data_IF_543323578083
#
_entry.id   IF_543323578083
#
_cell.length_a   1.000
_cell.length_b   1.000
_cell.length_c   1.000
_cell.angle_alpha   90.00
_cell.angle_beta   90.00
_cell.angle_gamma   90.00
#
_symmetry.space_group_name_H-M   'P 1'
#
loop_
_entity.id
_entity.type
_entity.pdbx_description
1 polymer ?
#
# COMPACT_ATOMS: atom_id res chain seq x y z
N UNK A 1 -25.66 34.75 -58.64
CA UNK A 1 -25.52 34.69 -57.34
C UNK A 1 -25.07 33.27 -56.91
N UNK A 2 -23.31 33.66 -56.52
CA UNK A 2 -22.70 32.63 -55.89
C UNK A 2 -22.71 32.15 -54.34
N UNK A 3 -22.94 31.22 -53.88
CA UNK A 3 -23.01 30.26 -53.15
C UNK A 3 -21.42 30.13 -52.76
N UNK A 4 -21.37 31.00 -51.25
CA UNK A 4 -20.07 30.35 -50.58
C UNK A 4 -20.20 29.47 -49.78
N UNK A 5 -19.77 28.27 -49.84
CA UNK A 5 -19.78 27.27 -48.62
C UNK A 5 -18.64 27.57 -48.01
N UNK A 6 -19.14 27.58 -46.57
CA UNK A 6 -18.24 28.07 -45.45
C UNK A 6 -17.56 26.65 -44.92
N UNK A 7 -16.30 25.90 -45.35
CA UNK A 7 -16.10 24.52 -45.22
C UNK A 7 -15.46 25.28 -43.35
N UNK A 8 -15.93 24.69 -42.35
CA UNK A 8 -15.68 24.89 -40.85
C UNK A 8 -15.09 23.67 -40.94
N UNK A 9 -13.90 23.85 -40.23
CA UNK A 9 -12.66 22.97 -40.43
C UNK A 9 -12.67 22.62 -38.57
N UNK A 10 -13.16 22.10 -38.43
CA UNK A 10 -13.37 21.15 -36.47
C UNK A 10 -11.51 21.11 -36.02
N UNK A 11 -11.03 22.37 -35.57
CA UNK A 11 -9.75 21.67 -34.79
C UNK A 11 -10.19 20.60 -33.82
N UNK A 12 -9.64 19.77 -33.95
CA UNK A 12 -9.58 18.56 -32.67
C UNK A 12 -8.30 18.86 -31.84
N UNK A 13 -8.08 19.70 -31.41
CA UNK A 13 -6.99 19.85 -30.30
C UNK A 13 -6.92 18.91 -29.62
N UNK A 14 -6.42 17.67 -29.63
CA UNK A 14 -6.27 16.13 -29.35
C UNK A 14 -4.84 16.36 -28.12
N UNK A 15 -5.10 16.99 -27.08
CA UNK A 15 -4.03 16.82 -25.85
C UNK A 15 -3.35 15.68 -25.80
N UNK A 16 -2.25 15.29 -26.98
CA UNK A 16 -1.47 14.05 -26.52
C UNK A 16 -1.26 14.72 -25.33
N UNK A 17 -1.04 13.68 -23.65
CA UNK A 17 -0.47 13.92 -22.42
C UNK A 17 0.98 13.14 -22.79
N UNK A 18 1.81 13.46 -23.14
CA UNK A 18 3.20 12.73 -23.23
C UNK A 18 3.32 12.08 -21.53
N UNK A 19 3.17 10.92 -21.68
CA UNK A 19 3.64 9.97 -20.89
C UNK A 19 5.29 9.86 -20.23
N UNK A 20 5.74 10.55 -20.10
CA UNK A 20 6.95 10.82 -18.82
C UNK A 20 7.27 9.54 -18.67
N UNK A 21 8.42 8.91 -19.17
CA UNK A 21 8.75 7.26 -18.54
C UNK A 21 8.83 7.96 -17.01
N UNK A 22 8.90 8.69 -16.57
CA UNK A 22 8.93 8.84 -14.46
C UNK A 22 7.73 9.03 -14.37
N UNK A 23 7.06 7.91 -13.73
CA UNK A 23 5.70 7.21 -13.27
C UNK A 23 4.77 8.35 -12.86
N UNK A 24 3.74 8.22 -13.66
CA UNK A 24 2.02 9.14 -13.54
C UNK A 24 1.91 9.18 -12.01
N UNK A 25 2.23 10.30 -11.36
CA UNK A 25 1.80 11.05 -10.25
C UNK A 25 0.66 11.39 -10.48
N UNK A 26 -0.24 10.97 -9.55
CA UNK A 26 -1.53 10.85 -9.15
C UNK A 26 -2.35 11.44 -7.80
N UNK A 27 -2.55 12.41 -7.67
CA UNK A 27 -2.93 13.10 -6.28
C UNK A 27 -4.16 12.35 -5.67
N UNK A 28 -5.06 11.39 -6.08
CA UNK A 28 -6.23 11.41 -5.95
C UNK A 28 -5.81 10.37 -4.49
N UNK A 29 -6.86 10.38 -3.27
CA UNK A 29 -6.54 9.66 -2.38
C UNK A 29 -7.16 8.02 -2.23
N UNK A 30 -6.18 7.66 -3.18
CA UNK A 30 -6.20 6.12 -2.84
C UNK A 30 -6.55 5.40 -1.61
N UNK A 31 -6.87 4.47 -1.67
CA UNK A 31 -6.99 3.50 -0.58
C UNK A 31 -6.79 1.79 -0.74
N UNK A 32 -5.65 1.43 0.03
CA UNK A 32 -5.05 0.25 -0.60
C UNK A 32 -4.73 -0.66 0.62
N UNK A 33 -5.41 -1.47 0.97
CA UNK A 33 -5.13 -2.92 1.77
C UNK A 33 -3.95 -4.13 1.63
N UNK A 34 -2.95 -4.08 2.08
CA UNK A 34 -2.20 -5.01 1.66
C UNK A 34 -1.90 -6.33 2.33
N UNK A 35 -2.16 -7.29 2.00
CA UNK A 35 -1.81 -8.56 2.23
C UNK A 35 -0.47 -9.01 2.57
N UNK A 36 0.18 -9.24 4.17
CA UNK A 36 1.52 -9.77 4.13
C UNK A 36 1.94 -11.02 5.50
N UNK A 37 1.91 -12.22 4.80
CA UNK A 37 2.12 -13.52 5.15
C UNK A 37 3.62 -14.00 5.21
N UNK A 38 4.97 -13.44 4.49
CA UNK A 38 5.83 -14.37 4.66
C UNK A 38 6.58 -13.73 5.39
N UNK A 39 7.66 -14.30 5.96
CA UNK A 39 8.60 -14.31 6.83
C UNK A 39 10.37 -13.90 6.63
N UNK A 40 10.74 -14.25 4.83
CA UNK A 40 11.75 -14.17 4.54
C UNK A 40 12.21 -13.08 4.89
N UNK A 41 13.55 -12.81 4.41
CA UNK A 41 13.98 -11.68 4.27
C UNK A 41 13.56 -10.67 3.11
N UNK A 42 13.77 -11.67 2.16
CA UNK A 42 13.33 -11.07 0.63
C UNK A 42 12.03 -10.41 0.77
N UNK A 43 11.01 -11.37 0.69
CA UNK A 43 9.91 -10.96 1.28
C UNK A 43 9.33 -9.67 2.04
N UNK A 44 10.23 -9.39 3.41
CA UNK A 44 9.84 -8.19 4.08
C UNK A 44 10.52 -7.35 3.23
N UNK A 45 11.67 -7.28 2.59
CA UNK A 45 12.29 -5.86 1.90
C UNK A 45 11.35 -5.79 0.61
N UNK A 46 11.08 -6.59 -0.40
CA UNK A 46 9.89 -6.58 -1.47
C UNK A 46 8.92 -5.78 -0.67
N UNK A 47 7.71 -6.31 0.22
CA UNK A 47 6.68 -5.69 0.59
C UNK A 47 6.99 -4.28 1.25
N UNK A 48 8.21 -3.79 2.06
CA UNK A 48 8.07 -1.96 2.35
C UNK A 48 8.47 -1.51 1.07
N UNK A 49 9.12 -1.82 0.34
CA UNK A 49 10.04 -1.04 -1.28
C UNK A 49 8.60 -1.21 -2.51
N UNK A 50 7.62 -2.21 -2.15
CA UNK A 50 5.75 -1.79 -3.01
C UNK A 50 5.19 -0.78 -2.29
N UNK A 51 5.37 -0.47 -1.16
CA UNK A 51 4.74 0.49 -0.11
C UNK A 51 5.28 1.72 -0.76
N UNK A 52 6.46 2.07 -0.69
CA UNK A 52 7.61 3.23 -0.89
C UNK A 52 6.70 3.52 -2.76
N UNK A 53 6.86 2.57 -3.25
CA UNK A 53 6.72 2.47 -4.60
C UNK A 53 5.62 3.41 -5.14
N UNK A 54 4.32 2.67 -4.37
CA UNK A 54 2.81 3.35 -4.26
C UNK A 54 2.98 4.67 -3.70
N UNK A 55 3.52 4.96 -2.69
CA UNK A 55 3.44 6.16 -2.00
C UNK A 55 4.56 7.19 -2.52
N UNK A 56 5.50 6.86 -3.61
CA UNK A 56 6.25 7.75 -4.59
C UNK A 56 5.11 8.32 -5.62
N UNK A 57 4.20 6.70 -6.18
CA UNK A 57 4.03 7.22 -7.40
C UNK A 57 2.29 7.68 -6.94
N UNK A 58 1.96 7.66 -6.26
CA UNK A 58 0.47 8.46 -5.14
C UNK A 58 0.68 8.70 -3.91
N UNK A 59 1.46 10.30 -3.85
CA UNK A 59 1.25 10.64 -2.06
C UNK A 59 0.74 10.57 -1.38
N UNK A 60 -0.63 10.57 -1.45
CA UNK A 60 -2.16 10.85 -1.10
C UNK A 60 -2.41 9.49 -0.99
N UNK A 61 -1.72 8.49 -0.73
CA UNK A 61 -2.97 7.01 -0.53
C UNK A 61 -2.49 7.11 0.59
N UNK A 62 -3.37 6.06 1.06
CA UNK A 62 -4.47 5.54 2.62
C UNK A 62 -3.25 4.14 2.49
N UNK A 63 -2.53 3.55 2.77
CA UNK A 63 -1.52 2.52 2.35
C UNK A 63 -1.64 1.63 4.10
N UNK A 64 -2.56 0.72 4.45
CA UNK A 64 -2.80 -0.22 5.21
C UNK A 64 -1.93 -2.10 5.08
N UNK A 65 -1.18 -2.04 5.61
CA UNK A 65 -0.46 -3.74 5.49
C UNK A 65 -0.45 -4.25 6.52
N UNK A 66 -1.16 -5.50 6.39
CA UNK A 66 -1.78 -6.27 7.08
C UNK A 66 -1.15 -7.46 7.62
N UNK A 67 -0.45 -7.62 9.03
CA UNK A 67 0.71 -8.47 8.94
C UNK A 67 0.00 -9.89 9.67
N UNK A 68 0.11 -10.93 8.64
CA UNK A 68 -0.38 -12.18 9.83
C UNK A 68 0.53 -14.05 9.41
N UNK A 69 0.15 -14.42 10.00
CA UNK A 69 0.93 -16.04 9.74
C UNK A 69 2.84 -15.68 9.45
N UNK A 70 2.99 -15.82 8.84
CA UNK A 70 4.55 -15.71 8.77
C UNK A 70 5.27 -14.01 8.66
N UNK A 71 4.15 -13.28 8.16
CA UNK A 71 4.31 -11.86 7.90
C UNK A 71 4.14 -11.29 9.44
N UNK A 72 3.95 -11.43 10.28
CA UNK A 72 3.92 -10.95 11.48
C UNK A 72 5.48 -10.72 11.88
N UNK A 73 6.41 -11.67 11.08
CA UNK A 73 8.21 -11.08 11.93
C UNK A 73 8.42 -10.13 11.45
N UNK A 74 7.65 -8.92 10.32
CA UNK A 74 8.16 -7.89 9.75
C UNK A 74 7.71 -6.75 10.95
N UNK A 75 6.96 -7.21 11.80
CA UNK A 75 6.41 -6.28 13.07
C UNK A 75 6.91 -6.40 14.43
N UNK A 76 8.25 -7.55 14.18
CA UNK A 76 8.24 -8.34 15.28
C UNK A 76 9.85 -7.33 15.53
N UNK A 77 10.77 -7.01 16.67
CA UNK A 77 11.51 -6.11 17.40
C UNK A 77 12.50 -7.34 17.24
N UNK A 78 12.53 -8.74 17.41
CA UNK A 78 13.51 -9.59 17.47
C UNK A 78 13.96 -10.68 15.76
N UNK A 79 13.02 -10.06 14.58
CA UNK A 79 13.01 -11.14 13.42
C UNK A 79 13.14 -9.99 12.13
N UNK A 80 12.41 -8.82 12.77
CA UNK A 80 12.13 -7.62 11.71
C UNK A 80 13.42 -7.67 10.93
N UNK A 81 13.68 -7.45 9.46
CA UNK A 81 14.57 -7.21 8.38
C UNK A 81 14.27 -6.01 7.95
N UNK A 82 13.57 -5.19 8.77
CA UNK A 82 12.81 -3.87 7.88
C UNK A 82 12.54 -2.69 8.82
N UNK A 83 12.88 -3.23 10.03
CA UNK A 83 12.20 -2.11 11.36
C UNK A 83 12.47 -0.87 11.07
N UNK A 84 13.49 -0.35 10.45
CA UNK A 84 13.55 1.26 10.46
C UNK A 84 12.65 1.73 8.84
N UNK A 85 12.79 0.82 8.36
CA UNK A 85 12.04 1.37 6.90
C UNK A 85 10.09 1.60 7.56
N UNK A 86 9.61 0.02 8.08
CA UNK A 86 8.63 0.29 8.98
C UNK A 86 8.32 1.20 9.52
N UNK A 87 9.25 2.13 10.99
CA UNK A 87 9.06 2.85 11.56
C UNK A 87 8.93 4.24 10.42
N UNK A 88 9.93 4.53 9.09
CA UNK A 88 9.73 5.92 8.40
C UNK A 88 8.69 5.84 7.69
N UNK A 89 7.73 4.74 6.94
CA UNK A 89 6.42 5.09 6.52
C UNK A 89 5.52 4.77 7.63
N UNK A 90 5.42 4.14 8.53
CA UNK A 90 4.69 4.99 9.81
C UNK A 90 4.60 6.12 10.26
N UNK A 91 5.62 6.81 10.16
CA UNK A 91 5.74 8.08 10.56
C UNK A 91 5.16 9.16 9.11
N UNK A 92 4.94 8.66 8.02
CA UNK A 92 4.41 9.01 7.00
C UNK A 92 2.96 9.01 7.01
N UNK A 93 2.42 8.48 7.56
CA UNK A 93 1.06 7.53 7.52
C UNK A 93 0.56 6.30 6.99
N UNK A 94 1.48 5.42 7.08
CA UNK A 94 1.23 4.30 7.04
C UNK A 94 0.96 3.49 7.65
N UNK A 95 -0.06 2.33 7.86
CA UNK A 95 -0.54 0.83 8.86
C UNK A 95 0.40 0.08 8.91
N UNK A 96 0.85 -0.15 9.59
CA UNK A 96 1.39 -1.64 10.24
C UNK A 96 0.73 -2.35 10.73
N UNK A 97 -0.34 -3.31 10.17
CA UNK A 97 -1.42 -3.90 11.15
C UNK A 97 -0.79 -5.09 11.69
N UNK A 98 -0.60 -5.72 12.90
CA UNK A 98 -0.42 -7.10 13.39
C UNK A 98 -1.35 -7.78 13.57
N UNK A 99 -1.68 -8.76 13.13
CA UNK A 99 -3.28 -9.67 13.66
C UNK A 99 -2.91 -10.24 14.85
N UNK A 100 -3.43 -10.05 15.98
CA UNK A 100 -3.93 -10.71 17.43
C UNK A 100 -4.19 -12.40 17.03
N UNK A 101 -4.47 -12.72 16.56
CA UNK A 101 -4.83 -13.87 16.80
C UNK A 101 -3.52 -14.74 15.91
N UNK A 102 -2.83 -14.22 15.09
CA UNK A 102 -1.50 -14.75 14.63
C UNK A 102 -0.63 -14.68 15.90
N UNK A 103 -0.32 -13.31 16.62
CA UNK A 103 0.39 -13.06 17.76
C UNK A 103 0.01 -14.14 18.68
N UNK A 104 -1.00 -14.97 19.09
CA UNK A 104 -1.76 -15.73 20.06
C UNK A 104 -1.12 -17.03 19.80
N UNK A 105 -1.19 -17.39 18.60
CA UNK A 105 -0.54 -18.73 18.52
C UNK A 105 0.55 -19.09 18.36
N UNK A 106 1.44 -17.85 18.09
CA UNK A 106 2.83 -17.15 17.54
C UNK A 106 3.86 -17.44 19.69
N UNK A 107 2.41 -17.15 20.39
CA UNK A 107 2.97 -16.56 21.92
C UNK A 107 4.00 -15.26 21.97
N UNK A 108 3.74 -14.38 21.01
CA UNK A 108 4.24 -13.09 20.75
C UNK A 108 3.09 -11.71 21.36
N UNK A 109 3.92 -10.94 22.35
CA UNK A 109 3.06 -9.81 23.25
C UNK A 109 3.43 -8.55 22.42
N UNK A 110 2.66 -7.83 22.95
CA UNK A 110 2.23 -6.31 22.85
C UNK A 110 4.04 -5.63 22.57
N UNK A 111 4.83 -5.87 23.78
CA UNK A 111 5.99 -5.44 24.14
C UNK A 111 6.96 -6.32 22.99
N UNK A 112 6.57 -6.77 21.96
CA UNK A 112 7.58 -7.51 21.29
C UNK A 112 7.75 -7.14 19.90
N UNK A 113 6.65 -6.26 19.93
CA UNK A 113 6.40 -6.03 18.57
C UNK A 113 7.15 -4.03 18.61
N UNK A 114 7.41 -3.78 17.08
CA UNK A 114 8.07 -2.97 16.89
C UNK A 114 6.86 -1.30 17.51
N UNK A 115 7.19 -0.35 18.22
CA UNK A 115 6.31 0.48 18.35
C UNK A 115 5.41 1.47 17.36
N UNK A 116 5.50 0.81 16.45
CA UNK A 116 4.88 1.73 14.95
C UNK A 116 3.70 0.69 14.55
N UNK A 117 3.83 -0.38 15.34
CA UNK A 117 2.75 -1.54 14.89
C UNK A 117 1.11 -1.29 15.49
N UNK A 118 0.21 -1.59 14.86
CA UNK A 118 -0.88 -1.37 15.61
C UNK A 118 -1.60 -2.50 15.59
N UNK A 119 -2.28 -3.40 16.66
CA UNK A 119 -2.86 -4.54 16.70
C UNK A 119 -3.90 -4.56 16.09
N UNK A 120 -4.85 -5.44 14.95
CA UNK A 120 -5.73 -5.77 14.91
C UNK A 120 -6.44 -7.01 15.56
N UNK A 121 -7.52 -7.50 15.64
CA UNK A 121 -8.27 -8.13 16.23
C UNK A 121 -7.65 -9.45 15.40
N UNK A 122 -7.90 -9.66 13.92
CA UNK A 122 -7.41 -10.85 13.16
C UNK A 122 -7.38 -9.80 11.79
N UNK A 123 -6.47 -10.31 11.34
CA UNK A 123 -5.81 -9.58 9.86
C UNK A 123 -6.84 -10.13 8.73
N UNK A 124 -7.73 -11.63 8.88
CA UNK A 124 -8.68 -11.62 7.48
C UNK A 124 -9.47 -10.61 7.86
N UNK A 125 -10.06 -10.57 8.98
CA UNK A 125 -11.54 -10.04 8.98
C UNK A 125 -11.15 -8.17 9.00
N UNK A 126 -9.72 -7.69 9.04
CA UNK A 126 -9.17 -6.66 9.01
C UNK A 126 -9.33 -6.59 7.30
N UNK A 127 -9.13 -7.36 6.34
CA UNK A 127 -8.29 -7.20 5.25
C UNK A 127 -10.00 -7.03 4.68
N UNK A 128 -10.88 -7.84 5.40
CA UNK A 128 -12.26 -7.78 4.88
C UNK A 128 -13.11 -6.36 4.82
N UNK A 129 -12.68 -5.81 5.87
CA UNK A 129 -13.38 -5.04 6.55
C UNK A 129 -12.84 -3.82 5.59
N UNK A 130 -12.04 -3.17 5.64
CA UNK A 130 -11.33 -2.86 4.35
C UNK A 130 -11.86 -2.47 3.15
N UNK A 131 -11.79 -4.34 2.56
CA UNK A 131 -12.79 -3.89 1.41
C UNK A 131 -13.87 -3.33 0.91
N UNK A 132 -14.41 -3.62 2.31
CA UNK A 132 -16.35 -3.43 2.28
C UNK A 132 -15.91 -1.82 2.54
N UNK A 133 -15.13 -1.44 3.11
CA UNK A 133 -14.77 0.04 2.94
C UNK A 133 -14.31 0.66 1.53
N UNK A 134 -14.51 -0.25 0.92
CA UNK A 134 -14.39 0.49 -0.68
C UNK A 134 -12.15 0.69 -0.94
N UNK A 135 -11.42 -0.13 0.01
CA UNK A 135 -9.80 -0.51 -0.19
C UNK A 135 -9.98 -1.31 -1.11
N UNK A 136 -8.40 -0.85 -2.32
CA UNK A 136 -8.03 -2.06 -3.04
C UNK A 136 -7.24 -3.09 -2.65
N UNK A 137 -7.54 -4.32 -2.63
CA UNK A 137 -6.88 -5.33 -1.73
C UNK A 137 -5.99 -5.82 -2.58
N UNK A 138 -4.42 -5.80 -2.11
CA UNK A 138 -3.01 -6.58 -2.68
C UNK A 138 -2.44 -7.45 -1.76
N UNK A 139 -2.07 -8.17 -2.71
CA UNK A 139 -1.19 -9.48 -1.99
C UNK A 139 0.60 -8.77 -2.34
N UNK A 140 1.24 -8.23 -0.78
CA UNK A 140 2.08 -7.99 -1.06
C UNK A 140 3.33 -9.06 -0.81
N UNK A 141 4.97 -9.00 -1.25
CA UNK A 141 5.71 -9.68 -0.65
C UNK A 141 6.55 -10.15 -1.59
N UNK A 142 6.39 -10.31 -2.89
CA UNK A 142 6.59 -11.04 -4.17
C UNK A 142 7.44 -10.31 -5.22
#
# INVERSE_FOLDING_TARGET
MKLLSLLAILMCSGNLLAQSADGVVDLKKHKIVMQFSLNDSISQASVVGQVKNIRTAWPNAQVEVVCHGGGLDLLQTATSKAASQVAEWSAKGVVFAACNNTMKRKNVKKEDLLTSAVVVPSGMIELTLKQEKGWAYVKGGH
#
